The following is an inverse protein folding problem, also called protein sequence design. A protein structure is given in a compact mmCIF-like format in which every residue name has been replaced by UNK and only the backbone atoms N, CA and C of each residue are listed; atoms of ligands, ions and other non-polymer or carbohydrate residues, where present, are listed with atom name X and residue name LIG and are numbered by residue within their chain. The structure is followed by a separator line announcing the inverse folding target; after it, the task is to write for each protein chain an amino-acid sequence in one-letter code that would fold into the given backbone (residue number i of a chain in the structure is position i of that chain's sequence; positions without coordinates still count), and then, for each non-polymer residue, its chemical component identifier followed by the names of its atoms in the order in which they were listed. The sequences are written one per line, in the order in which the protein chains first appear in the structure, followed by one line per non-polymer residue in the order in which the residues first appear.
data_IF_613613459030
#
_entry.id   IF_613613459030
#
_cell.length_a   1.000
_cell.length_b   1.000
_cell.length_c   1.000
_cell.angle_alpha   90.00
_cell.angle_beta   90.00
_cell.angle_gamma   90.00
#
_symmetry.space_group_name_H-M   'P 1'
#
loop_
_entity.id
_entity.type
_entity.pdbx_description
1 polymer ?
#
# COMPACT_ATOMS: atom_id res chain seq x y z
N UNK A 1 24.79 -4.07 1.80
CA UNK A 1 23.58 -4.12 3.29
C UNK A 1 22.87 -3.31 2.05
N UNK A 2 21.44 -3.84 2.45
CA UNK A 2 20.23 -4.20 2.00
C UNK A 2 19.11 -2.98 2.50
N UNK A 3 19.11 -2.47 1.90
CA UNK A 3 17.98 -1.17 2.27
C UNK A 3 16.23 -2.22 1.83
N UNK A 4 15.26 -1.44 2.75
CA UNK A 4 14.04 -2.67 2.59
C UNK A 4 13.25 -1.70 3.15
N UNK A 5 11.84 -1.12 2.07
CA UNK A 5 10.79 -0.68 2.69
C UNK A 5 9.47 -1.55 3.02
N UNK A 6 9.22 -2.10 4.45
CA UNK A 6 7.93 -3.34 4.50
C UNK A 6 6.84 -2.18 5.04
N UNK A 7 5.93 -2.37 3.47
CA UNK A 7 4.66 -1.13 3.73
C UNK A 7 3.48 -2.15 3.97
N UNK A 8 3.39 -1.32 5.18
CA UNK A 8 1.94 -2.14 5.44
C UNK A 8 0.56 -1.27 4.53
N UNK A 9 0.15 -1.96 3.42
CA UNK A 9 -0.71 -1.72 3.24
C UNK A 9 -2.47 -1.68 3.90
N UNK A 10 -3.46 -0.95 2.68
CA UNK A 10 -5.01 -0.40 3.56
C UNK A 10 -4.71 -0.32 4.48
N UNK A 11 -3.95 0.86 5.12
CA UNK A 11 -4.00 1.91 6.45
C UNK A 11 -5.28 3.09 6.02
N UNK A 12 -6.18 3.11 6.87
CA UNK A 12 -7.61 3.45 6.71
C UNK A 12 -8.90 2.59 6.01
N UNK A 13 -8.53 1.29 5.72
CA UNK A 13 -9.64 0.71 5.37
C UNK A 13 -10.39 -0.12 6.29
N UNK A 14 -10.25 -0.17 7.97
CA UNK A 14 -11.34 -0.19 8.58
C UNK A 14 -10.60 0.52 9.99
N UNK A 15 -11.54 0.48 11.26
CA UNK A 15 -10.83 0.67 12.66
C UNK A 15 -9.98 -0.68 13.01
N UNK A 16 -10.51 -1.75 12.39
CA UNK A 16 -9.43 -2.89 13.61
C UNK A 16 -8.66 -3.05 12.92
N UNK A 17 -8.50 -2.33 11.31
CA UNK A 17 -6.97 -2.92 10.74
C UNK A 17 -6.31 -1.56 10.83
N UNK A 18 -6.60 -0.31 10.94
CA UNK A 18 -5.66 0.62 11.59
C UNK A 18 -5.15 0.27 12.73
N UNK A 19 -5.83 -0.33 13.72
CA UNK A 19 -5.08 -0.71 15.13
C UNK A 19 -3.71 -1.61 14.58
N UNK A 20 -4.29 -2.66 13.91
CA UNK A 20 -3.24 -3.92 13.57
C UNK A 20 -1.62 -3.19 12.71
N UNK A 21 -2.03 -2.16 12.01
CA UNK A 21 -1.30 -1.35 11.07
C UNK A 21 -0.22 -0.73 12.15
N UNK A 22 -0.88 0.11 13.12
CA UNK A 22 -0.04 1.13 14.17
C UNK A 22 0.65 -0.55 14.97
N UNK A 23 -0.16 -1.73 15.10
CA UNK A 23 0.93 -2.51 16.20
C UNK A 23 1.87 -2.97 15.44
N UNK A 24 2.05 -3.18 14.06
CA UNK A 24 3.11 -3.61 13.14
C UNK A 24 4.21 -2.70 13.09
N UNK A 25 3.68 -1.47 12.99
CA UNK A 25 4.64 -0.33 13.26
C UNK A 25 5.48 -0.35 14.26
N UNK A 26 4.80 -0.27 15.62
CA UNK A 26 4.99 0.13 16.84
C UNK A 26 5.77 -0.90 17.39
N UNK A 27 5.69 -2.33 17.68
CA UNK A 27 5.62 -3.38 18.46
C UNK A 27 6.58 -4.44 16.92
N UNK A 28 6.80 -4.67 15.95
CA UNK A 28 7.15 -5.22 14.66
C UNK A 28 8.04 -5.02 13.67
N UNK A 29 7.91 -5.37 12.22
CA UNK A 29 8.95 -5.17 11.29
C UNK A 29 8.32 -3.69 10.53
N UNK A 30 7.55 -3.11 10.23
CA UNK A 30 6.57 -2.31 9.46
C UNK A 30 7.47 -0.99 9.82
N UNK A 31 7.71 -0.32 8.76
CA UNK A 31 8.64 0.70 8.09
C UNK A 31 7.73 1.73 7.56
N UNK A 32 6.59 1.53 6.93
CA UNK A 32 5.95 2.28 6.03
C UNK A 32 4.46 2.16 5.99
N UNK A 33 3.81 3.48 6.01
CA UNK A 33 2.10 2.31 5.33
C UNK A 33 1.64 3.35 4.27
N UNK A 34 0.50 2.73 3.46
CA UNK A 34 -0.03 3.92 2.58
C UNK A 34 -2.16 4.07 3.04
N UNK A 35 -1.98 5.36 2.74
CA UNK A 35 -3.70 5.45 3.50
C UNK A 35 -4.50 5.93 2.50
N UNK A 36 -5.65 4.51 2.35
CA UNK A 36 -6.82 4.72 1.64
C UNK A 36 -8.01 5.87 2.56
N UNK A 37 -7.54 7.24 1.84
CA UNK A 37 -8.37 8.49 2.39
C UNK A 37 -9.98 8.87 1.84
N UNK A 38 -10.21 7.86 1.23
CA UNK A 38 -11.39 7.40 0.30
C UNK A 38 -12.62 7.11 1.42
N UNK A 39 -11.88 6.13 2.14
CA UNK A 39 -12.22 4.94 3.56
C UNK A 39 -12.89 5.85 4.67
N UNK A 40 -14.00 5.43 4.92
CA UNK A 40 -14.72 5.98 6.50
C UNK A 40 -13.64 6.09 7.86
N UNK A 41 -13.19 4.68 7.55
CA UNK A 41 -11.90 5.01 8.50
C UNK A 41 -10.39 5.40 8.29
N UNK A 42 -10.35 6.71 7.60
CA UNK A 42 -9.32 6.99 7.02
C UNK A 42 -8.79 8.32 8.07
N UNK A 43 -9.65 9.24 8.68
CA UNK A 43 -9.93 9.50 10.17
C UNK A 43 -8.98 9.41 11.36
N UNK A 44 -9.73 8.13 11.53
CA UNK A 44 -9.53 7.30 12.64
C UNK A 44 -7.88 7.00 12.53
N UNK A 45 -7.41 6.08 11.33
CA UNK A 45 -5.69 6.21 10.93
C UNK A 45 -5.39 7.54 11.00
N UNK A 46 -5.49 8.53 10.58
CA UNK A 46 -4.89 9.82 11.10
C UNK A 46 -4.63 10.29 12.48
N UNK A 47 -5.75 10.07 13.05
CA UNK A 47 -5.74 10.12 14.61
C UNK A 47 -4.71 9.09 15.71
N UNK A 48 -4.73 7.86 15.07
CA UNK A 48 -3.72 7.09 15.69
C UNK A 48 -2.03 7.63 15.31
N UNK A 49 -1.69 7.73 13.66
CA UNK A 49 -0.75 8.32 13.76
C UNK A 49 0.09 9.46 13.84
N UNK A 50 -1.28 10.14 14.90
CA UNK A 50 -0.57 11.53 15.55
C UNK A 50 0.58 10.73 16.53
N UNK A 51 0.54 9.73 17.25
CA UNK A 51 1.38 9.54 18.25
C UNK A 51 2.79 8.99 17.86
N UNK A 52 2.57 8.81 16.43
CA UNK A 52 4.02 7.67 15.64
C UNK A 52 4.19 9.09 14.76
N UNK A 53 4.97 10.20 15.25
CA UNK A 53 5.18 11.14 14.32
C UNK A 53 6.26 11.03 13.05
N UNK A 54 6.91 9.51 13.17
CA UNK A 54 8.06 8.86 12.33
C UNK A 54 7.58 7.77 11.41
N UNK A 55 6.15 7.59 11.84
CA UNK A 55 5.66 6.75 10.67
C UNK A 55 5.27 7.39 9.08
N UNK A 56 6.17 7.04 8.45
CA UNK A 56 5.66 7.35 6.91
C UNK A 56 4.47 7.24 5.96
N UNK A 57 3.77 8.09 5.80
CA UNK A 57 2.38 7.60 5.61
C UNK A 57 2.19 8.08 4.02
N UNK A 58 2.32 7.34 2.83
CA UNK A 58 1.48 7.73 1.42
C UNK A 58 0.59 7.23 1.04
N UNK A 59 0.15 7.32 -0.08
CA UNK A 59 -1.52 7.50 -0.36
C UNK A 59 -1.70 5.76 -0.98
N UNK A 60 -2.26 4.96 -0.57
CA UNK A 60 -2.98 4.20 -1.00
C UNK A 60 -4.05 4.38 -2.11
N UNK A 61 -3.99 4.55 -3.61
CA UNK A 61 -4.95 5.12 -4.24
C UNK A 61 -6.04 4.23 -4.39
N UNK A 62 -7.15 4.01 -4.36
CA UNK A 62 -8.18 3.31 -4.16
C UNK A 62 -8.97 3.54 -5.75
N UNK A 63 -9.44 2.52 -6.27
CA UNK A 63 -10.08 2.33 -7.50
C UNK A 63 -11.64 1.57 -7.39
N UNK A 64 -11.60 0.80 -6.29
CA UNK A 64 -12.36 -0.24 -6.54
C UNK A 64 -13.20 -0.86 -5.03
N UNK A 65 -13.19 0.15 -4.30
CA UNK A 65 -13.50 -0.23 -2.89
C UNK A 65 -14.18 1.57 -2.17
N UNK A 66 -15.34 1.39 -1.57
CA UNK A 66 -16.21 2.48 -1.38
C UNK A 66 -16.77 3.43 -2.31
N UNK A 67 -16.83 4.90 -2.25
CA UNK A 67 -17.31 6.11 -2.92
C UNK A 67 -15.67 6.80 -2.96
N UNK A 68 -15.99 7.21 -4.17
CA UNK A 68 -14.86 8.08 -4.30
C UNK A 68 -14.99 9.63 -3.85
N UNK A 69 -13.45 10.03 -3.88
CA UNK A 69 -13.40 11.49 -3.28
C UNK A 69 -13.86 12.18 -4.59
N UNK A 70 -13.41 12.07 -5.63
CA UNK A 70 -14.22 13.20 -7.14
C UNK A 70 -15.62 12.91 -6.65
N UNK A 71 -16.26 14.09 -7.79
CA UNK A 71 -17.73 13.52 -7.57
C UNK A 71 -17.94 13.02 -9.01
N UNK A 72 -18.92 11.43 -9.00
CA UNK A 72 -18.98 10.54 -9.47
C UNK A 72 -19.83 10.57 -10.73
N UNK A 73 -20.61 11.56 -11.30
CA UNK A 73 -20.61 12.10 -12.13
C UNK A 73 -19.56 12.74 -13.30
N UNK A 74 -18.37 12.84 -12.52
CA UNK A 74 -17.04 13.34 -13.30
C UNK A 74 -16.14 12.43 -13.98
N UNK A 75 -16.53 10.97 -13.38
CA UNK A 75 -15.48 10.03 -13.42
C UNK A 75 -16.38 8.68 -13.36
N UNK A 76 -17.33 8.04 -14.88
CA UNK A 76 -18.49 7.51 -15.25
C UNK A 76 -18.10 6.48 -15.40
N UNK A 77 -16.26 6.22 -15.70
CA UNK A 77 -16.06 4.57 -15.91
C UNK A 77 -15.44 4.00 -14.83
N UNK A 78 -15.15 4.67 -13.34
CA UNK A 78 -15.22 4.10 -12.24
C UNK A 78 -16.25 3.88 -11.28
N UNK A 79 -17.07 4.27 -11.42
CA UNK A 79 -18.10 4.02 -10.35
C UNK A 79 -19.46 3.81 -10.89
N UNK A 80 -20.84 3.01 -10.18
CA UNK A 80 -21.49 2.35 -10.25
C UNK A 80 -22.63 3.60 -10.60
N UNK A 81 -23.33 3.14 -11.21
CA UNK A 81 -25.28 3.71 -11.17
C UNK A 81 -25.37 4.46 -9.48
N UNK A 82 -25.10 4.14 -8.32
CA UNK A 82 -25.04 4.56 -6.94
C UNK A 82 -24.15 5.28 -6.74
N UNK A 83 -22.59 5.73 -7.42
CA UNK A 83 -21.71 6.65 -7.37
C UNK A 83 -20.47 5.54 -6.34
N UNK A 84 -20.52 3.95 -6.43
CA UNK A 84 -19.86 3.34 -5.54
C UNK A 84 -18.64 3.24 -6.74
N UNK A 85 -17.36 2.97 -6.40
CA UNK A 85 -16.96 2.48 -7.12
C UNK A 85 -16.86 0.45 -7.57
N UNK A 86 -16.93 0.58 -9.26
CA UNK A 86 -17.20 -0.99 -9.55
C UNK A 86 -15.59 -1.47 -8.39
N UNK A 87 -16.13 -2.76 -7.97
CA UNK A 87 -15.20 -3.83 -7.42
C UNK A 87 -14.13 -4.33 -8.36
N UNK A 88 -12.73 -4.68 -8.42
CA UNK A 88 -11.95 -5.33 -8.75
C UNK A 88 -12.47 -6.50 -9.98
N UNK A 89 -13.41 -7.14 -9.36
CA UNK A 89 -13.71 -8.53 -10.63
C UNK A 89 -14.14 -7.81 -11.48
N UNK A 90 -14.61 -6.67 -11.41
CA UNK A 90 -15.71 -6.36 -12.66
C UNK A 90 -14.22 -5.84 -13.88
N UNK A 91 -12.96 -5.77 -13.24
CA UNK A 91 -11.69 -4.87 -14.26
C UNK A 91 -11.57 -6.67 -14.30
N UNK A 92 -11.01 -7.18 -13.87
CA UNK A 92 -10.74 -8.45 -14.16
C UNK A 92 -11.31 -9.51 -14.90
N UNK A 93 -12.48 -9.61 -14.99
CA UNK A 93 -13.13 -10.02 -15.93
C UNK A 93 -13.31 -9.22 -17.03
N UNK A 94 -13.18 -8.12 -17.40
CA UNK A 94 -13.23 -7.15 -18.30
C UNK A 94 -13.88 -6.36 -18.86
N UNK A 95 -15.47 -6.84 -17.29
CA UNK A 95 -16.41 -5.82 -17.89
C UNK A 95 -16.63 -4.06 -17.95
N UNK A 96 -15.44 -3.72 -17.13
CA UNK A 96 -14.89 -2.83 -17.04
C UNK A 96 -13.33 -2.43 -17.76
N UNK A 97 -13.05 -1.00 -17.83
CA UNK A 97 -11.55 -0.85 -18.63
C UNK A 97 -11.56 0.78 -17.42
N UNK A 98 -10.26 0.84 -16.97
CA UNK A 98 -10.05 2.33 -16.39
C UNK A 98 -9.77 3.34 -18.11
N UNK A 99 -10.41 4.83 -17.49
CA UNK A 99 -10.44 5.60 -18.46
C UNK A 99 -8.96 6.64 -17.82
N UNK A 100 -7.87 7.33 -18.61
CA UNK A 100 -6.93 7.77 -18.18
C UNK A 100 -7.33 9.21 -17.07
N UNK A 101 -8.35 9.81 -17.95
CA UNK A 101 -8.79 11.17 -17.56
C UNK A 101 -9.53 11.22 -16.02
N UNK A 102 -10.44 10.00 -16.05
CA UNK A 102 -11.42 9.64 -14.81
C UNK A 102 -10.13 8.63 -13.70
N UNK A 103 -9.43 8.44 -13.96
CA UNK A 103 -8.34 7.71 -12.87
C UNK A 103 -7.46 8.85 -12.70
N UNK A 104 -6.99 9.81 -13.58
CA UNK A 104 -6.05 10.83 -13.13
C UNK A 104 -6.93 11.94 -11.94
N UNK A 105 -8.54 12.25 -12.76
CA UNK A 105 -9.02 13.18 -11.59
C UNK A 105 -9.62 12.54 -10.21
N UNK A 106 -10.03 11.09 -10.37
CA UNK A 106 -10.08 10.60 -9.12
C UNK A 106 -8.27 10.45 -8.01
N UNK A 107 -7.68 9.86 -8.82
CA UNK A 107 -6.27 9.99 -7.71
C UNK A 107 -5.56 11.45 -7.32
N UNK A 108 -6.07 12.23 -7.96
CA UNK A 108 -5.82 13.93 -8.11
C UNK A 108 -7.16 14.52 -6.56
N UNK A 109 -7.79 13.72 -6.66
CA UNK A 109 -9.02 14.06 -5.82
C UNK A 109 -8.73 13.78 -4.41
N UNK A 110 -8.10 12.31 -3.92
CA UNK A 110 -7.48 11.21 -3.35
C UNK A 110 -6.06 12.59 -2.69
N UNK A 111 -5.11 12.90 -3.27
CA UNK A 111 -4.47 13.61 -2.97
C UNK A 111 -4.69 15.11 -2.19
N UNK A 112 -6.17 15.49 -2.95
CA UNK A 112 -6.31 16.74 -2.37
C UNK A 112 -6.72 16.25 -0.66
N UNK A 113 -7.72 15.30 -1.05
CA UNK A 113 -8.56 14.83 0.66
C UNK A 113 -6.85 14.14 1.34
N UNK A 114 -5.90 13.74 1.13
CA UNK A 114 -4.77 13.40 1.56
C UNK A 114 -4.20 14.60 2.76
N UNK A 115 -3.88 15.80 1.75
CA UNK A 115 -3.74 16.79 2.25
C UNK A 115 -4.62 17.49 3.08
N UNK A 116 -5.83 17.16 3.19
CA UNK A 116 -7.02 18.06 3.88
C UNK A 116 -6.51 17.09 5.61
N UNK A 117 -6.53 15.75 5.04
CA UNK A 117 -6.17 15.21 6.95
C UNK A 117 -5.35 15.67 7.51
N UNK A 118 -3.92 15.28 6.40
CA UNK A 118 -2.57 15.16 6.89
C UNK A 118 -1.99 16.38 6.94
N UNK A 119 -2.44 17.77 6.39
CA UNK A 119 -1.69 18.86 6.78
C UNK A 119 -0.38 18.98 4.65
N UNK A 120 -0.63 17.91 4.20
CA UNK A 120 0.21 17.80 2.58
C UNK A 120 0.21 17.19 2.09
N UNK A 121 0.63 16.96 0.72
CA UNK A 121 0.65 16.29 -0.11
C UNK A 121 1.13 14.88 0.13
N UNK A 122 0.82 13.97 -0.52
CA UNK A 122 1.38 12.78 -0.61
C UNK A 122 2.73 12.76 -0.95
N UNK A 123 4.27 12.27 -0.59
CA UNK A 123 5.28 11.99 -1.12
C UNK A 123 5.45 10.97 -1.34
N UNK A 124 4.55 9.79 -1.50
CA UNK A 124 4.54 8.48 -2.31
C UNK A 124 3.12 8.16 -2.64
N UNK A 125 2.90 7.50 -3.97
CA UNK A 125 1.69 6.95 -4.65
C UNK A 125 1.90 5.91 -4.82
N UNK A 126 0.81 4.84 -4.60
CA UNK A 126 0.51 3.30 -5.25
C UNK A 126 -0.82 3.12 -5.52
N UNK A 127 -1.13 1.86 -5.78
CA UNK A 127 -2.80 1.34 -6.44
C UNK A 127 -3.45 0.14 -5.55
N UNK A 128 -4.31 0.46 -4.93
CA UNK A 128 -5.32 -0.72 -4.17
C UNK A 128 -5.96 -1.82 -5.12
N UNK A 129 -5.53 -3.21 -5.35
CA UNK A 129 -5.96 -4.34 -5.39
C UNK A 129 -6.19 -4.40 -7.32
N UNK A 130 -5.53 -3.35 -8.19
CA UNK A 130 -5.56 -2.97 -9.30
C UNK A 130 -4.95 -2.76 -9.88
N UNK A 131 -4.22 -2.90 -10.95
CA UNK A 131 -3.08 -2.42 -12.21
C UNK A 131 -2.86 -2.73 -13.64
N UNK A 132 -2.56 -1.57 -14.44
CA UNK A 132 -2.70 -1.39 -15.77
C UNK A 132 -2.05 -0.84 -16.18
N UNK A 133 -1.71 -0.81 -17.86
CA UNK A 133 -0.92 0.59 -18.85
C UNK A 133 -1.90 1.73 -18.26
N UNK A 134 -3.27 1.97 -17.89
CA UNK A 134 -3.93 3.08 -17.94
C UNK A 134 -3.50 3.92 -16.45
N UNK A 135 -3.29 3.14 -15.21
CA UNK A 135 -3.42 3.35 -14.21
C UNK A 135 -1.31 3.79 -14.08
N UNK A 136 -0.93 2.84 -14.52
CA UNK A 136 0.76 2.93 -14.29
C UNK A 136 1.19 4.53 -14.74
N UNK A 137 0.33 4.57 -16.17
CA UNK A 137 0.34 6.07 -16.93
C UNK A 137 -0.01 6.84 -15.94
N UNK A 138 -1.13 7.35 -15.45
CA UNK A 138 -1.87 8.23 -14.51
C UNK A 138 -0.47 8.29 -13.20
N UNK A 139 -0.21 7.62 -12.34
CA UNK A 139 0.39 7.19 -11.62
C UNK A 139 2.17 8.09 -11.92
N UNK A 140 2.39 7.55 -12.89
CA UNK A 140 3.74 8.33 -13.64
C UNK A 140 3.79 9.31 -13.85
N UNK A 141 2.51 10.42 -14.59
CA UNK A 141 2.45 11.50 -15.16
C UNK A 141 1.74 12.45 -13.63
N UNK A 142 1.53 11.72 -12.69
CA UNK A 142 0.97 12.62 -11.26
C UNK A 142 2.57 12.72 -10.36
N UNK A 143 3.73 11.44 -11.00
CA UNK A 143 4.74 11.11 -10.10
C UNK A 143 5.57 12.55 -10.71
N UNK A 144 5.24 12.83 -11.67
CA UNK A 144 6.51 14.06 -12.73
C UNK A 144 5.83 15.37 -12.03
N UNK A 145 4.33 15.47 -12.40
CA UNK A 145 4.06 16.71 -12.13
C UNK A 145 3.34 17.50 -10.47
N UNK A 146 3.65 16.43 -9.96
CA UNK A 146 3.93 16.78 -8.52
C UNK A 146 4.94 16.64 -7.60
N UNK A 147 6.18 15.88 -8.41
CA UNK A 147 7.53 15.63 -7.65
C UNK A 147 7.42 14.91 -6.80
N UNK A 148 6.53 13.61 -6.85
CA UNK A 148 6.82 12.74 -5.73
C UNK A 148 6.70 11.62 -6.50
N UNK A 149 6.84 10.49 -5.30
CA UNK A 149 7.72 9.03 -5.76
C UNK A 149 6.21 7.76 -6.02
N UNK A 150 5.98 6.74 -7.36
CA UNK A 150 5.10 6.27 -7.34
C UNK A 150 5.97 4.50 -7.73
N UNK A 151 4.77 3.70 -7.19
CA UNK A 151 5.30 2.34 -7.03
C UNK A 151 4.63 2.03 -8.92
N UNK A 152 5.78 1.88 -9.69
CA UNK A 152 5.43 1.54 -11.28
C UNK A 152 5.91 0.25 -11.33
N UNK A 153 5.48 -0.76 -12.72
CA UNK A 153 5.84 -1.88 -12.68
C UNK A 153 7.02 -1.89 -13.69
N UNK A 154 6.78 -0.98 -14.61
CA UNK A 154 7.72 -1.15 -15.83
C UNK A 154 8.37 -0.45 -16.25
N UNK A 155 8.52 1.02 -15.49
CA UNK A 155 9.68 1.85 -15.63
C UNK A 155 9.88 2.80 -14.72
N UNK A 156 11.06 3.49 -14.66
CA UNK A 156 11.80 4.05 -13.62
C UNK A 156 11.76 5.31 -13.48
N UNK A 157 11.21 6.13 -11.79
CA UNK A 157 11.27 7.58 -11.77
C UNK A 157 12.57 8.28 -11.74
N UNK A 158 12.64 9.13 -12.45
CA UNK A 158 13.96 10.53 -12.30
C UNK A 158 13.77 10.76 -11.34
N UNK A 159 15.17 11.14 -10.27
CA UNK A 159 15.07 11.62 -8.99
C UNK A 159 14.88 11.01 -7.82
N UNK A 160 14.82 9.82 -8.28
CA UNK A 160 14.25 8.99 -6.90
C UNK A 160 15.19 7.40 -7.64
N UNK A 161 15.38 6.93 -5.73
CA UNK A 161 16.50 5.73 -6.08
C UNK A 161 15.35 4.56 -6.47
N UNK A 162 16.14 3.88 -7.03
CA UNK A 162 15.20 2.51 -7.71
C UNK A 162 14.93 1.88 -6.77
N UNK A 163 13.50 1.36 -6.49
CA UNK A 163 13.13 -0.14 -6.04
C UNK A 163 13.18 -1.43 -6.65
N UNK A 164 13.00 -2.35 -6.12
CA UNK A 164 12.77 -3.46 -6.72
C UNK A 164 11.79 -4.64 -5.75
N UNK A 165 11.16 -5.69 -6.04
CA UNK A 165 10.77 -6.79 -5.58
C UNK A 165 11.59 -7.93 -5.83
N UNK A 166 12.16 -8.66 -4.53
CA UNK A 166 13.51 -9.51 -4.89
C UNK A 166 12.91 -10.91 -5.40
N UNK A 167 11.85 -11.23 -5.36
CA UNK A 167 11.71 -12.55 -6.12
C UNK A 167 10.62 -12.52 -7.21
N UNK A 168 10.41 -14.07 -7.81
CA UNK A 168 9.29 -13.93 -8.68
C UNK A 168 8.21 -13.99 -7.78
N UNK A 169 7.11 -13.20 -9.14
CA UNK A 169 5.88 -12.74 -8.75
C UNK A 169 4.98 -13.52 -8.43
N UNK A 170 4.97 -14.72 -8.96
CA UNK A 170 3.88 -16.14 -8.63
C UNK A 170 4.66 -16.64 -6.67
N UNK A 171 6.21 -16.43 -6.45
CA UNK A 171 5.99 -16.46 -5.34
C UNK A 171 6.02 -15.83 -4.02
N UNK A 172 5.91 -14.39 -4.32
CA UNK A 172 5.62 -13.22 -3.78
C UNK A 172 3.64 -13.50 -3.94
N UNK A 173 2.53 -13.39 -4.65
CA UNK A 173 1.41 -13.82 -4.70
C UNK A 173 1.06 -15.04 -4.20
N UNK A 174 1.38 -16.05 -4.15
CA UNK A 174 1.43 -17.18 -3.15
C UNK A 174 1.20 -16.84 -1.51
N UNK A 175 2.58 -16.20 -1.07
CA UNK A 175 2.75 -15.78 0.27
C UNK A 175 1.67 -15.01 0.40
N UNK A 176 1.48 -14.06 -0.24
CA UNK A 176 0.38 -12.83 0.54
C UNK A 176 -0.73 -13.53 0.16
N UNK A 177 -1.11 -14.24 -0.72
CA UNK A 177 -2.39 -14.78 -0.22
C UNK A 177 -2.54 -15.56 0.78
N UNK A 178 -1.59 -16.12 1.52
CA UNK A 178 -1.43 -17.17 2.54
C UNK A 178 -1.73 -16.39 3.79
N UNK A 179 -1.05 -15.42 3.60
CA UNK A 179 -0.13 -14.70 4.88
C UNK A 179 1.56 -15.14 4.89
N UNK A 180 2.27 -14.25 5.36
CA UNK A 180 3.47 -14.44 5.59
C UNK A 180 3.82 -15.17 6.84
N UNK A 181 4.49 -16.28 7.21
CA UNK A 181 4.78 -16.69 8.25
C UNK A 181 6.33 -16.69 8.76
N UNK A 182 5.92 -16.56 9.72
CA UNK A 182 8.03 -16.57 10.65
C UNK A 182 9.02 -17.07 9.83
N UNK A 183 8.64 -18.72 9.52
CA UNK A 183 9.41 -19.15 8.51
C UNK A 183 9.64 -18.46 7.22
N UNK A 184 8.28 -18.22 6.74
CA UNK A 184 9.02 -18.03 5.56
C UNK A 184 10.06 -16.77 5.56
N UNK A 185 10.05 -16.05 6.57
CA UNK A 185 10.95 -14.77 7.10
C UNK A 185 12.36 -15.35 7.27
N UNK A 186 12.25 -16.37 8.08
CA UNK A 186 14.01 -17.04 8.84
C UNK A 186 14.34 -17.76 7.82
N UNK A 187 13.67 -18.60 6.74
CA UNK A 187 14.13 -19.10 5.90
C UNK A 187 14.84 -18.15 4.30
N UNK A 188 14.30 -16.87 4.98
CA UNK A 188 14.71 -16.16 3.41
C UNK A 188 13.25 -15.89 2.29
N UNK A 189 12.57 -16.81 2.29
CA UNK A 189 11.65 -17.18 1.11
C UNK A 189 11.29 -16.18 0.06
N UNK A 190 11.29 -14.75 1.02
CA UNK A 190 11.03 -13.79 -0.02
C UNK A 190 12.89 -13.37 -1.01
N UNK A 191 14.05 -13.87 -0.61
CA UNK A 191 14.90 -14.02 -1.54
C UNK A 191 15.74 -12.17 -1.06
N UNK A 192 15.34 -11.96 -0.01
CA UNK A 192 15.80 -10.56 0.94
C UNK A 192 17.75 -10.15 0.87
N UNK A 193 18.38 -11.14 1.12
CA UNK A 193 19.59 -11.46 1.26
C UNK A 193 20.37 -11.42 -0.10
N UNK A 194 19.60 -11.88 -0.91
CA UNK A 194 20.47 -11.94 -2.21
C UNK A 194 20.08 -10.62 -2.80
N UNK A 195 19.61 -9.33 -1.97
CA UNK A 195 19.58 -8.26 -2.62
C UNK A 195 20.58 -6.97 -2.60
N UNK A 196 21.44 -7.45 -2.32
CA UNK A 196 23.06 -6.38 -1.76
C UNK A 196 23.09 -5.37 -2.63
N UNK A 197 23.12 -4.13 -2.00
CA UNK A 197 23.15 -2.35 -2.77
C UNK A 197 22.03 -2.32 -3.10
N UNK A 198 20.37 -2.89 -3.24
CA UNK A 198 19.23 -2.75 -3.14
C UNK A 198 18.44 -2.36 -2.32
N UNK A 199 17.67 -1.22 -3.12
CA UNK A 199 16.06 -1.14 -1.81
C UNK A 199 15.06 -1.91 -2.57
N UNK A 200 14.56 -2.18 -1.68
CA UNK A 200 13.41 -3.62 -1.97
C UNK A 200 12.42 -3.01 -1.27
N UNK A 201 11.42 -3.05 -1.94
CA UNK A 201 9.75 -2.81 -1.71
C UNK A 201 9.04 -4.11 -1.38
N UNK A 202 8.82 -4.14 -0.17
CA UNK A 202 7.58 -5.80 0.57
C UNK A 202 6.17 -4.85 0.41
N UNK A 203 5.03 -5.46 0.57
CA UNK A 203 3.55 -5.06 0.73
C UNK A 203 2.87 -6.14 1.67
N UNK A 204 2.62 -5.74 2.38
CA UNK A 204 1.89 -6.59 3.38
C UNK A 204 0.94 -5.94 3.66
N UNK A 205 -0.52 -6.77 4.31
CA UNK A 205 -1.64 -6.44 5.44
C UNK A 205 -1.46 -6.84 6.56
N UNK A 206 -1.07 -5.96 7.36
CA UNK A 206 -0.87 -6.80 8.79
C UNK A 206 -1.98 -6.21 9.48
N UNK A 207 -3.21 -6.82 9.70
CA UNK A 207 -4.33 -6.31 10.23
C UNK A 207 -4.95 -7.30 10.74
N UNK A 208 -5.89 -6.34 12.29
CA UNK A 208 -6.93 -6.85 12.63
C UNK A 208 -7.98 -7.12 11.60
N UNK A 209 -9.38 -7.88 12.26
CA UNK A 209 -10.93 -8.39 11.01
C UNK A 209 -11.64 -7.72 11.87
N UNK A 210 -12.45 -6.49 11.45
CA UNK A 210 -13.90 -6.69 12.03
C UNK A 210 -14.96 -6.82 11.03
N UNK A 211 -16.23 -6.31 10.92
CA UNK A 211 -17.26 -6.95 10.06
C UNK A 211 -17.02 -6.34 8.44
N UNK A 212 -16.23 -4.87 8.75
CA UNK A 212 -16.29 -4.00 7.20
C UNK A 212 -15.20 -4.52 6.82
N UNK A 213 -14.06 -5.46 6.86
CA UNK A 213 -13.17 -6.37 6.30
C UNK A 213 -13.96 -7.51 6.00
N UNK A 214 -14.68 -8.50 6.53
CA UNK A 214 -15.34 -9.64 6.40
C UNK A 214 -15.95 -9.28 5.54
N UNK A 215 -17.14 -8.01 5.21
CA UNK A 215 -18.19 -7.67 4.07
C UNK A 215 -17.26 -7.88 2.53
N UNK A 216 -15.91 -6.67 3.01
CA UNK A 216 -15.71 -6.08 1.52
C UNK A 216 -14.33 -6.80 0.98
N UNK A 217 -13.83 -7.42 1.92
CA UNK A 217 -12.18 -8.30 1.59
C UNK A 217 -12.77 -9.67 1.25
N UNK A 218 -11.81 -9.93 -0.03
CA UNK A 218 -11.49 -11.94 0.19
C UNK A 218 -10.18 -12.11 0.94
N UNK A 219 -9.16 -10.99 1.23
CA UNK A 219 -8.20 -11.08 2.14
C UNK A 219 -8.46 -11.11 3.60
N UNK A 220 -8.92 -11.96 4.27
CA UNK A 220 -9.08 -12.12 5.70
C UNK A 220 -8.31 -12.59 6.82
N UNK A 221 -8.02 -14.32 6.79
CA UNK A 221 -7.42 -14.64 7.67
C UNK A 221 -5.74 -14.45 7.57
N UNK A 222 -5.32 -14.25 6.13
CA UNK A 222 -3.95 -14.03 5.87
C UNK A 222 -3.48 -12.26 6.44
N UNK A 223 -3.98 -11.29 6.54
CA UNK A 223 -4.19 -9.99 7.39
C UNK A 223 -3.73 -10.37 8.90
N UNK A 224 -4.52 -11.27 9.27
CA UNK A 224 -3.94 -11.82 11.12
C UNK A 224 -2.84 -11.90 10.86
N UNK A 225 -2.47 -12.97 10.36
CA UNK A 225 -1.17 -13.89 9.95
C UNK A 225 0.00 -13.14 9.80
N UNK A 226 0.17 -12.17 8.65
CA UNK A 226 0.68 -10.80 8.82
C UNK A 226 0.96 -10.20 9.63
N UNK A 227 0.01 -9.71 10.51
CA UNK A 227 0.30 -9.16 12.00
C UNK A 227 1.25 -9.36 13.03
N UNK A 228 0.85 -10.71 12.86
CA UNK A 228 1.42 -11.92 14.30
C UNK A 228 2.86 -12.11 13.48
N UNK A 229 3.30 -12.76 12.50
CA UNK A 229 4.43 -12.86 12.14
C UNK A 229 5.37 -11.42 12.11
N UNK A 230 4.77 -10.31 11.47
CA UNK A 230 5.54 -8.81 11.47
C UNK A 230 5.79 -8.60 13.05
N UNK A 231 5.34 -8.97 13.99
CA UNK A 231 5.43 -8.64 15.37
C UNK A 231 6.23 -9.38 16.15
N UNK A 232 6.04 -10.76 15.37
CA UNK A 232 7.00 -12.24 16.36
C UNK A 232 8.58 -11.48 16.76
N UNK A 233 9.27 -11.60 17.96
CA UNK A 233 10.22 -11.46 18.19
C UNK A 233 11.72 -12.25 17.51
N UNK A 234 11.00 -13.44 16.79
CA UNK A 234 11.99 -14.15 16.38
C UNK A 234 12.17 -13.57 14.60
N UNK A 235 11.53 -12.97 14.55
CA UNK A 235 11.13 -11.97 12.95
C UNK A 235 12.02 -10.98 12.57
N UNK A 236 11.70 -9.71 14.41
CA UNK A 236 12.04 -8.60 14.67
C UNK A 236 14.02 -9.22 14.64
N UNK A 237 14.04 -9.84 15.35
CA UNK A 237 15.76 -10.38 16.18
C UNK A 237 16.52 -10.75 14.43
N UNK A 238 15.50 -11.89 13.65
CA UNK A 238 16.37 -12.17 12.58
C UNK A 238 16.68 -10.52 11.58
N UNK A 239 15.52 -9.48 11.55
CA UNK A 239 15.70 -8.42 10.67
C UNK A 239 16.88 -7.39 11.24
N UNK A 240 17.18 -7.27 12.66
CA UNK A 240 18.42 -7.36 13.34
C UNK A 240 19.55 -7.95 12.81
N UNK A 241 19.67 -8.90 12.87
CA UNK A 241 21.04 -9.72 13.24
C UNK A 241 21.30 -9.88 11.29
N UNK A 242 21.05 -10.02 10.28
CA UNK A 242 20.94 -9.45 8.86
C UNK A 242 21.65 -8.17 8.65
N UNK A 243 22.25 -8.15 7.64
CA UNK A 243 22.99 -6.91 6.68
C UNK A 243 21.61 -6.02 5.85
N UNK A 244 20.31 -5.95 7.17
CA UNK A 244 19.20 -5.15 6.11
C UNK A 244 19.13 -3.85 7.27
N UNK A 245 19.05 -2.97 6.59
CA UNK A 245 18.54 -1.17 6.47
C UNK A 245 16.86 -1.04 6.31
N UNK A 246 15.70 -1.03 7.85
CA UNK A 246 14.16 -0.98 7.15
C UNK A 246 14.24 0.67 7.21
N UNK A 247 14.03 1.27 5.96
CA UNK A 247 13.81 2.58 5.76
C UNK A 247 12.38 3.06 5.04
N UNK A 248 11.87 3.81 4.93
CA UNK A 248 10.19 4.21 4.77
C UNK A 248 10.71 5.04 2.89
N UNK A 249 9.66 4.89 2.09
CA UNK A 249 9.04 5.55 1.04
C UNK A 249 10.03 6.81 0.85
N UNK A 250 10.07 7.56 2.14
CA UNK A 250 10.78 9.22 2.52
C UNK A 250 11.80 9.02 2.29
N UNK A 251 12.78 7.84 2.27
CA UNK A 251 14.08 8.19 1.95
C UNK A 251 14.29 7.77 0.42
N UNK A 252 13.78 7.79 -0.21
CA UNK A 252 13.75 7.31 -2.47
C UNK A 252 14.18 8.61 -2.76
N UNK A 253 14.07 9.57 -2.17
CA UNK A 253 14.09 11.18 -2.80
C UNK A 253 15.99 11.23 -2.60
N UNK A 254 16.31 11.44 -3.90
CA UNK A 254 17.53 11.43 -4.25
C UNK A 254 17.81 13.20 -4.31
#
# INVERSE_FOLDING_TARGET
MIDVIINADDFGMSEAFNYGVIKGYKDGVVSSTTLMVNMDSAEHAVSLAKSFPDLFIGQHTNLVLGKPCSNPQEIPSLVDEKGYFWSSSYYRNGSKKFVYEDVKKETIAQMEKFKELLGYYPQHIEGHSVFGEVIEKVFKDIALEYNIHASLFTEKLKGYKETMVPSDFKVMMDIMSKGISVDNILNDDLNLLNCDGKIVELHFHPGYLDQFILDNSTLTLPRCKDLDTLCDGKVVNWFKEQPIRRISFGDLRL
#
